data_IF_807738106013
#
_entry.id   IF_807738106013
#
_cell.length_a   1.000
_cell.length_b   1.000
_cell.length_c   1.000
_cell.angle_alpha   90.00
_cell.angle_beta   90.00
_cell.angle_gamma   90.00
#
_symmetry.space_group_name_H-M   'P 1'
#
loop_
_entity.id
_entity.type
_entity.pdbx_description
1 polymer ?
#
# COMPACT_ATOMS: atom_id res chain seq x y z
N UNK A 1 -49.77 3.48 -23.72
CA UNK A 1 -51.39 2.80 -23.44
C UNK A 1 -51.46 1.49 -22.51
N UNK A 2 -52.05 1.66 -21.70
CA UNK A 2 -51.93 0.67 -21.33
C UNK A 2 -52.94 -0.34 -20.95
N UNK A 3 -53.71 -1.56 -22.31
CA UNK A 3 -55.03 -1.68 -21.87
C UNK A 3 -55.26 -2.94 -21.39
N UNK A 4 -56.56 -3.16 -19.78
CA UNK A 4 -56.72 -3.50 -19.30
C UNK A 4 -58.38 -4.58 -19.52
N UNK A 5 -58.46 -5.89 -18.71
CA UNK A 5 -59.75 -6.45 -19.01
C UNK A 5 -61.18 -5.24 -18.46
N UNK A 6 -60.60 -4.58 -18.16
CA UNK A 6 -61.47 -3.49 -16.73
C UNK A 6 -61.61 -1.92 -17.94
N UNK A 7 -60.96 -2.20 -18.50
CA UNK A 7 -60.92 -0.19 -19.21
C UNK A 7 -59.68 0.30 -19.58
N UNK A 8 -59.37 1.33 -20.78
CA UNK A 8 -58.18 1.81 -20.86
C UNK A 8 -58.31 2.86 -20.14
N UNK A 9 -57.08 3.02 -19.01
CA UNK A 9 -56.22 4.21 -18.47
C UNK A 9 -55.48 4.58 -19.39
N UNK A 10 -55.32 6.02 -19.84
CA UNK A 10 -55.03 6.96 -20.25
C UNK A 10 -53.15 7.57 -18.80
N UNK A 11 -52.40 6.87 -18.80
CA UNK A 11 -51.26 7.61 -17.71
C UNK A 11 -50.40 9.20 -18.32
N UNK A 12 -50.88 10.31 -18.12
CA UNK A 12 -50.14 10.94 -18.66
C UNK A 12 -48.84 10.52 -19.11
N UNK A 13 -48.32 11.14 -20.36
CA UNK A 13 -46.82 11.06 -20.67
C UNK A 13 -46.04 11.61 -19.55
N UNK A 14 -45.13 10.76 -19.19
CA UNK A 14 -44.15 11.66 -18.41
C UNK A 14 -43.16 11.57 -19.23
N UNK A 15 -42.02 12.62 -19.62
CA UNK A 15 -40.77 12.37 -20.24
C UNK A 15 -39.73 12.24 -19.21
N UNK A 16 -39.58 10.88 -18.55
CA UNK A 16 -37.93 10.85 -17.90
C UNK A 16 -36.73 11.62 -19.19
N UNK A 17 -36.26 12.32 -18.82
CA UNK A 17 -35.32 13.35 -19.61
C UNK A 17 -34.24 12.57 -19.90
N UNK A 18 -33.81 12.00 -18.66
CA UNK A 18 -32.34 10.90 -18.41
C UNK A 18 -32.63 10.06 -17.64
N UNK A 19 -32.50 8.49 -17.91
CA UNK A 19 -32.41 7.79 -16.60
C UNK A 19 -30.63 7.69 -16.36
N UNK A 20 -30.36 8.23 -15.26
CA UNK A 20 -28.72 7.75 -14.61
C UNK A 20 -28.30 7.31 -13.63
N UNK A 21 -27.41 6.37 -13.88
CA UNK A 21 -26.98 5.78 -12.87
C UNK A 21 -26.43 7.28 -11.64
N UNK A 22 -26.90 6.56 -10.48
CA UNK A 22 -26.31 7.42 -8.82
C UNK A 22 -24.75 7.85 -9.05
N UNK A 23 -24.08 8.75 -9.40
CA UNK A 23 -22.87 8.97 -9.32
C UNK A 23 -22.03 8.97 -8.33
N UNK A 24 -20.97 7.88 -8.21
CA UNK A 24 -19.69 7.61 -7.04
C UNK A 24 -19.21 8.68 -7.11
N UNK A 25 -18.75 9.45 -6.30
CA UNK A 25 -18.06 10.50 -6.40
C UNK A 25 -16.64 10.28 -6.17
N UNK A 26 -16.34 9.16 -5.41
CA UNK A 26 -15.23 8.85 -4.38
C UNK A 26 -15.54 7.24 -3.45
N UNK A 27 -14.09 6.79 -3.26
CA UNK A 27 -14.31 5.74 -2.32
C UNK A 27 -13.09 6.29 -1.40
N UNK A 28 -13.09 5.68 -0.20
CA UNK A 28 -12.38 6.08 0.93
C UNK A 28 -11.71 4.71 1.43
N UNK A 29 -10.66 4.27 1.76
CA UNK A 29 -10.36 3.08 2.39
C UNK A 29 -10.32 3.83 4.07
N UNK A 30 -10.92 3.18 4.97
CA UNK A 30 -10.57 3.74 6.33
C UNK A 30 -10.85 2.00 6.84
N UNK A 31 -9.61 1.81 7.46
CA UNK A 31 -9.19 0.65 8.14
C UNK A 31 -9.62 -0.65 7.22
N UNK A 32 -10.50 -1.51 7.78
CA UNK A 32 -11.34 -2.75 6.93
C UNK A 32 -11.94 -2.01 6.33
N UNK A 33 -13.10 -1.03 6.12
CA UNK A 33 -13.65 -0.83 5.44
C UNK A 33 -13.79 0.06 4.10
N UNK A 34 -14.49 -0.11 3.81
CA UNK A 34 -14.59 0.97 2.68
C UNK A 34 -15.95 1.92 2.37
N UNK A 35 -15.61 3.13 2.39
CA UNK A 35 -16.40 4.08 2.53
C UNK A 35 -16.85 5.12 1.01
N UNK A 36 -18.00 4.09 -0.23
CA UNK A 36 -18.37 4.78 -0.84
C UNK A 36 -19.30 6.45 -1.09
N UNK A 37 -18.85 7.22 -1.33
CA UNK A 37 -19.36 8.38 -1.78
C UNK A 37 -20.13 8.74 -2.88
N UNK A 38 -21.49 9.17 -2.14
CA UNK A 38 -22.17 9.05 -3.85
C UNK A 38 -22.75 10.55 -3.78
N UNK A 39 -23.44 11.21 -5.43
CA UNK A 39 -23.89 12.39 -5.25
C UNK A 39 -25.30 12.20 -4.87
N UNK A 40 -25.72 13.86 -4.69
CA UNK A 40 -27.34 14.00 -3.89
C UNK A 40 -28.19 12.71 -4.93
N UNK A 41 -29.09 12.34 -3.95
CA UNK A 41 -30.40 11.37 -5.00
C UNK A 41 -30.81 12.33 -5.98
N UNK A 42 -31.37 11.59 -6.96
CA UNK A 42 -32.08 11.93 -7.83
C UNK A 42 -33.49 12.52 -7.50
N UNK A 43 -34.66 12.55 -7.66
CA UNK A 43 -36.04 12.97 -7.67
C UNK A 43 -36.47 11.84 -7.86
N UNK A 44 -36.58 11.27 -9.20
CA UNK A 44 -36.81 10.23 -9.91
C UNK A 44 -36.67 8.83 -9.39
N UNK A 45 -35.33 8.90 -8.82
CA UNK A 45 -34.92 7.73 -8.24
C UNK A 45 -35.56 7.10 -6.86
N UNK A 46 -35.67 5.44 -7.07
CA UNK A 46 -36.75 5.49 -5.80
C UNK A 46 -36.00 4.57 -4.47
N UNK A 47 -34.62 3.80 -5.72
CA UNK A 47 -32.92 3.79 -4.27
C UNK A 47 -32.24 3.14 -5.60
N UNK A 48 -31.05 3.10 -4.55
CA UNK A 48 -29.98 2.72 -5.16
C UNK A 48 -29.03 0.97 -4.51
N UNK A 49 -28.56 0.66 -5.45
CA UNK A 49 -27.66 -0.93 -4.57
C UNK A 49 -27.05 -0.99 -4.99
N UNK A 50 -25.41 -1.33 -4.40
CA UNK A 50 -24.23 -2.15 -4.94
C UNK A 50 -23.87 -3.27 -4.66
N UNK A 51 -23.69 -3.94 -6.23
CA UNK A 51 -23.87 -5.49 -6.25
C UNK A 51 -22.24 -5.91 -5.90
N UNK A 52 -21.84 -6.48 -5.28
CA UNK A 52 -19.79 -6.95 -5.43
C UNK A 52 -19.84 -8.29 -4.47
N UNK A 53 -18.31 -8.36 -4.77
CA UNK A 53 -18.32 -9.84 -4.30
C UNK A 53 -17.48 -9.12 -3.10
N UNK A 54 -17.60 -10.20 -1.66
CA UNK A 54 -16.42 -10.17 -0.88
C UNK A 54 -15.81 -10.65 -0.70
N UNK A 55 -14.52 -10.42 -0.16
CA UNK A 55 -13.55 -11.24 -0.06
C UNK A 55 -13.08 -12.87 -0.13
N UNK A 56 -14.06 -13.80 0.70
CA UNK A 56 -15.06 -15.03 -0.04
C UNK A 56 -15.18 -15.21 -0.74
N UNK A 57 -15.26 -14.66 -1.95
CA UNK A 57 -15.99 -14.44 -3.56
C UNK A 57 -17.39 -14.72 -3.49
N UNK A 58 -18.26 -14.41 -1.73
CA UNK A 58 -19.54 -14.38 -1.98
C UNK A 58 -20.15 -12.79 -2.93
N UNK A 59 -21.46 -13.29 -3.29
CA UNK A 59 -22.12 -11.83 -4.02
C UNK A 59 -22.49 -11.59 -3.20
N UNK A 60 -22.18 -10.37 -2.37
CA UNK A 60 -23.27 -9.09 -1.83
C UNK A 60 -23.96 -8.37 -2.59
N UNK A 61 -25.54 -7.70 -1.39
CA UNK A 61 -25.67 -6.38 -2.26
C UNK A 61 -26.33 -5.52 -0.92
N UNK A 62 -25.94 -4.34 -0.95
CA UNK A 62 -26.16 -3.88 -0.08
C UNK A 62 -26.73 -2.26 -0.23
N UNK A 63 -27.64 -1.71 0.13
CA UNK A 63 -29.15 -0.54 -0.68
C UNK A 63 -28.20 0.98 0.69
N UNK A 64 -28.24 1.53 -0.99
CA UNK A 64 -28.14 3.21 -0.03
C UNK A 64 -29.36 3.14 0.44
N UNK A 65 -28.96 3.60 1.81
CA UNK A 65 -30.60 4.73 2.40
C UNK A 65 -30.85 5.38 1.56
N UNK A 66 -31.89 5.80 1.54
CA UNK A 66 -33.02 7.01 1.22
C UNK A 66 -32.31 8.56 2.31
N UNK A 67 -32.01 9.21 1.39
CA UNK A 67 -31.45 10.39 1.66
C UNK A 67 -29.67 10.75 2.71
N UNK A 68 -29.06 9.28 3.03
CA UNK A 68 -27.98 8.95 2.80
C UNK A 68 -27.45 9.35 1.49
N UNK A 69 -26.00 9.82 1.94
CA UNK A 69 -24.80 9.80 0.31
C UNK A 69 -23.74 8.87 0.38
N UNK A 70 -23.31 8.25 1.57
CA UNK A 70 -22.29 7.31 1.75
C UNK A 70 -23.18 5.45 2.11
N UNK A 71 -22.26 5.04 1.34
CA UNK A 71 -22.57 3.49 2.16
C UNK A 71 -21.14 2.72 2.90
N UNK A 72 -21.31 2.48 3.93
CA UNK A 72 -20.31 1.73 4.31
C UNK A 72 -19.74 0.12 3.61
N UNK A 73 -18.96 -0.15 3.26
CA UNK A 73 -18.71 -1.49 3.25
C UNK A 73 -17.85 -2.48 3.95
N UNK A 74 -17.97 -3.24 4.76
CA UNK A 74 -16.91 -3.95 5.87
C UNK A 74 -16.22 -5.15 5.32
N UNK A 75 -17.44 -5.48 4.08
CA UNK A 75 -16.56 -6.98 3.90
C UNK A 75 -16.76 -6.45 2.17
N UNK A 76 -15.35 -5.92 1.80
CA UNK A 76 -15.31 -6.01 0.41
C UNK A 76 -13.86 -6.92 -0.38
N UNK A 77 -13.76 -7.13 -1.56
CA UNK A 77 -12.26 -7.49 -2.11
C UNK A 77 -11.67 -6.15 -2.90
N UNK A 78 -10.27 -5.90 -2.04
CA UNK A 78 -9.50 -5.30 -3.37
C UNK A 78 -8.95 -5.56 -4.44
N UNK A 79 -9.81 -4.56 -5.27
CA UNK A 79 -9.91 -4.27 -6.78
C UNK A 79 -11.01 -5.16 -7.01
N UNK A 80 -11.97 -5.96 -6.23
CA UNK A 80 -13.24 -6.55 -6.86
C UNK A 80 -13.99 -6.13 -7.51
N UNK A 81 -14.74 -6.48 -8.54
CA UNK A 81 -15.75 -5.48 -9.73
C UNK A 81 -16.92 -5.57 -8.69
N UNK A 82 -17.38 -3.96 -9.38
CA UNK A 82 -18.77 -3.96 -8.02
C UNK A 82 -19.31 -3.52 -9.36
N UNK A 83 -21.19 -3.66 -8.99
CA UNK A 83 -21.92 -3.33 -9.90
C UNK A 83 -23.31 -2.16 -9.13
N UNK A 84 -22.91 -0.86 -9.37
CA UNK A 84 -24.21 0.08 -8.88
C UNK A 84 -25.49 0.53 -10.11
N UNK A 85 -26.44 0.08 -9.19
CA UNK A 85 -27.80 -0.04 -10.06
C UNK A 85 -28.79 0.97 -9.30
N UNK A 86 -29.02 2.25 -9.72
CA UNK A 86 -30.32 2.49 -9.88
C UNK A 86 -31.67 2.50 -10.43
N UNK A 87 -32.32 2.03 -9.49
CA UNK A 87 -34.01 1.80 -9.50
C UNK A 87 -34.99 3.31 -9.96
N UNK A 88 -35.97 3.02 -10.99
CA UNK A 88 -36.91 3.68 -11.16
C UNK A 88 -38.43 3.49 -10.75
N UNK A 89 -38.89 3.84 -10.54
CA UNK A 89 -40.41 3.57 -10.64
C UNK A 89 -41.18 4.68 -10.75
N UNK A 90 -41.69 4.39 -12.18
CA UNK A 90 -42.44 5.98 -12.41
C UNK A 90 -43.46 6.53 -11.98
N UNK A 91 -44.94 5.40 -10.91
CA UNK A 91 -45.71 5.83 -10.19
C UNK A 91 -45.62 5.39 -9.02
N UNK A 92 -46.29 4.88 -8.45
CA UNK A 92 -46.40 4.52 -6.40
C UNK A 92 -47.15 3.41 -6.92
N UNK A 93 -47.27 2.52 -7.79
CA UNK A 93 -47.96 1.21 -8.24
C UNK A 93 -47.59 0.92 -9.25
N UNK A 94 -46.43 1.40 -9.90
CA UNK A 94 -46.31 0.88 -11.55
C UNK A 94 -45.78 -0.65 -11.10
N UNK A 95 -46.25 -1.60 -11.99
CA UNK A 95 -45.76 -2.70 -12.28
C UNK A 95 -44.38 -3.13 -13.03
N UNK A 96 -44.01 -1.79 -13.62
CA UNK A 96 -42.50 -1.58 -14.06
C UNK A 96 -41.39 -0.93 -13.26
N UNK A 97 -40.38 -1.78 -12.74
CA UNK A 97 -39.10 -0.74 -12.31
C UNK A 97 -38.46 -0.94 -13.78
N UNK A 98 -37.58 0.54 -14.05
CA UNK A 98 -36.50 0.58 -14.94
C UNK A 98 -35.50 0.33 -13.60
N UNK A 99 -34.22 0.02 -14.51
CA UNK A 99 -33.05 0.19 -13.77
C UNK A 99 -31.87 0.46 -15.05
N UNK A 100 -31.00 1.13 -14.21
CA UNK A 100 -30.04 1.60 -14.85
C UNK A 100 -28.39 1.50 -13.89
N UNK A 101 -27.66 0.49 -14.60
CA UNK A 101 -26.57 0.58 -14.24
C UNK A 101 -24.90 1.15 -14.97
N UNK A 102 -23.96 1.11 -13.75
CA UNK A 102 -22.70 1.16 -13.98
C UNK A 102 -21.83 0.12 -13.35
N UNK A 103 -20.39 -0.53 -14.10
CA UNK A 103 -19.63 -1.18 -13.35
C UNK A 103 -18.26 -0.12 -12.71
N UNK A 104 -17.82 -0.89 -12.25
CA UNK A 104 -16.26 -0.44 -11.27
C UNK A 104 -15.31 -1.44 -11.03
N UNK A 105 -14.47 -0.94 -10.45
CA UNK A 105 -13.46 -1.34 -9.50
C UNK A 105 -13.04 -1.23 -8.41
N UNK A 106 -13.33 -2.03 -7.43
CA UNK A 106 -12.86 -1.11 -5.70
C UNK A 106 -10.80 -0.92 -5.84
N UNK A 107 -10.94 -0.13 -4.93
CA UNK A 107 -9.23 0.62 -5.17
C UNK A 107 -8.24 -0.73 -4.57
N UNK A 108 -7.09 -0.89 -4.71
CA UNK A 108 -6.36 -1.94 -4.24
C UNK A 108 -6.03 -1.45 -2.98
N UNK A 109 -6.19 -2.18 -1.72
CA UNK A 109 -5.96 -1.91 -0.58
C UNK A 109 -3.97 -1.97 -0.28
N UNK A 110 -3.50 -1.10 0.33
CA UNK A 110 -1.71 -1.52 0.50
C UNK A 110 -1.41 -1.60 1.75
N UNK A 111 -1.06 -2.99 2.44
CA UNK A 111 -1.42 -3.60 3.70
C UNK A 111 0.27 -3.58 3.98
N UNK A 112 0.86 -3.72 5.57
CA UNK A 112 1.82 -4.30 5.92
C UNK A 112 2.33 -5.68 5.80
N UNK A 113 3.52 -6.07 5.21
CA UNK A 113 3.85 -7.29 5.61
C UNK A 113 3.98 -7.94 6.38
N UNK A 114 3.27 -8.84 6.68
CA UNK A 114 4.05 -9.84 7.90
C UNK A 114 5.29 -10.10 8.72
N UNK A 115 5.46 -8.78 9.70
CA UNK A 115 7.34 -9.23 9.76
C UNK A 115 7.57 -10.59 10.51
N UNK A 116 6.75 -11.30 11.23
CA UNK A 116 7.38 -12.51 11.56
C UNK A 116 7.51 -13.75 10.68
N UNK A 117 7.00 -13.40 9.46
CA UNK A 117 7.60 -14.22 8.22
C UNK A 117 8.82 -14.15 7.83
N UNK A 118 9.56 -12.99 8.25
CA UNK A 118 10.54 -12.50 7.55
C UNK A 118 11.87 -13.46 8.17
N UNK A 119 12.78 -13.44 7.35
CA UNK A 119 14.31 -14.64 7.89
C UNK A 119 15.29 -14.11 7.13
N UNK A 120 16.46 -13.77 7.91
CA UNK A 120 17.63 -13.47 7.11
C UNK A 120 18.34 -14.75 6.35
N UNK A 121 18.82 -13.98 5.32
CA UNK A 121 19.30 -14.99 3.88
C UNK A 121 20.91 -14.73 3.93
N UNK A 122 21.34 -15.83 4.16
CA UNK A 122 23.24 -15.34 4.22
C UNK A 122 24.03 -16.33 3.47
N UNK A 123 24.11 -15.07 2.12
CA UNK A 123 24.85 -15.83 1.27
C UNK A 123 26.39 -15.56 1.32
N UNK A 124 27.23 -15.87 0.56
CA UNK A 124 28.77 -15.32 0.21
C UNK A 124 28.96 -14.10 0.20
N UNK A 125 29.74 -13.81 0.82
CA UNK A 125 29.74 -12.01 0.29
C UNK A 125 28.50 -10.95 0.88
N UNK A 126 27.90 -11.41 0.81
CA UNK A 126 26.65 -10.74 1.86
C UNK A 126 27.35 -10.76 3.45
N UNK A 127 27.31 -9.18 3.68
CA UNK A 127 27.83 -8.80 4.86
C UNK A 127 26.85 -8.89 6.06
N UNK A 128 27.58 -8.86 7.36
CA UNK A 128 26.94 -9.45 8.39
C UNK A 128 26.33 -8.22 9.22
N UNK A 129 25.35 -8.08 9.66
CA UNK A 129 24.69 -7.10 10.49
C UNK A 129 24.50 -7.32 12.19
N UNK A 130 25.75 -8.08 12.43
CA UNK A 130 25.70 -8.76 13.76
C UNK A 130 26.69 -8.05 14.71
N UNK A 131 27.21 -6.75 14.36
CA UNK A 131 28.47 -6.24 15.41
C UNK A 131 27.60 -5.46 16.42
N UNK A 132 28.33 -5.28 17.50
CA UNK A 132 28.09 -4.42 18.89
C UNK A 132 26.70 -4.44 19.32
N UNK A 133 26.23 -5.85 19.46
CA UNK A 133 25.03 -6.41 19.70
C UNK A 133 23.66 -6.39 18.72
N UNK A 134 23.95 -5.17 17.54
CA UNK A 134 22.94 -5.40 16.98
C UNK A 134 22.56 -7.19 15.91
N UNK A 135 21.57 -7.14 15.14
CA UNK A 135 21.35 -8.31 14.47
C UNK A 135 20.17 -7.43 13.39
N UNK A 136 20.62 -8.56 11.88
CA UNK A 136 19.63 -7.82 10.66
C UNK A 136 17.99 -8.26 11.58
N UNK A 137 17.64 -9.35 11.86
CA UNK A 137 16.19 -9.46 12.71
C UNK A 137 15.53 -8.72 13.19
N UNK A 138 16.40 -7.27 14.16
CA UNK A 138 15.83 -6.66 14.49
C UNK A 138 15.04 -5.45 13.47
N UNK A 139 15.83 -5.39 12.35
CA UNK A 139 15.26 -4.81 11.43
C UNK A 139 13.88 -4.83 11.23
N UNK A 140 13.10 -5.58 11.79
CA UNK A 140 11.58 -6.02 11.60
C UNK A 140 11.00 -6.48 13.03
N UNK A 141 11.28 -6.09 14.07
CA UNK A 141 10.93 -6.50 15.34
C UNK A 141 9.97 -5.43 15.79
N UNK A 142 9.38 -4.21 15.14
CA UNK A 142 8.75 -3.59 15.64
C UNK A 142 9.40 -2.46 16.89
N UNK A 143 10.57 -2.55 16.96
CA UNK A 143 11.22 -1.42 17.73
C UNK A 143 12.13 -0.53 17.25
N UNK A 144 12.12 0.64 16.90
CA UNK A 144 11.94 1.90 16.73
C UNK A 144 13.55 2.75 17.04
N UNK A 145 13.54 1.95 18.56
CA UNK A 145 14.62 3.11 19.32
C UNK A 145 16.12 2.95 19.34
N UNK A 146 16.92 3.85 19.50
CA UNK A 146 18.67 3.78 18.84
C UNK A 146 19.29 2.85 19.49
N UNK A 147 18.98 1.41 20.50
CA UNK A 147 19.14 0.52 21.15
C UNK A 147 19.17 -1.03 20.12
N UNK A 148 17.73 -0.83 19.59
CA UNK A 148 17.62 -1.64 18.61
C UNK A 148 17.89 -1.31 17.00
N UNK A 149 19.12 -2.01 16.78
CA UNK A 149 18.79 -2.02 15.05
C UNK A 149 20.36 -3.11 14.56
N UNK A 150 20.11 -2.95 13.18
CA UNK A 150 21.04 -3.91 12.49
C UNK A 150 22.30 -3.37 12.13
N UNK A 151 23.84 -3.71 12.73
CA UNK A 151 24.82 -3.09 12.29
C UNK A 151 26.18 -4.03 11.57
N UNK A 152 26.93 -3.85 10.52
CA UNK A 152 28.19 -4.12 10.40
C UNK A 152 29.49 -3.55 11.62
N UNK A 153 30.69 -4.49 11.47
CA UNK A 153 31.42 -4.54 12.20
C UNK A 153 32.83 -2.73 11.25
N UNK A 154 32.21 -2.08 12.12
CA UNK A 154 33.03 -0.81 11.63
C UNK A 154 34.42 -0.85 12.37
N UNK A 155 35.01 -1.90 12.63
CA UNK A 155 36.48 -2.10 13.26
C UNK A 155 37.12 -3.52 11.90
N UNK A 156 36.10 -3.12 10.98
CA UNK A 156 36.35 -4.06 9.74
C UNK A 156 35.78 -3.61 8.87
N UNK A 157 35.87 -3.01 8.51
CA UNK A 157 35.39 -1.61 7.11
C UNK A 157 34.73 -2.57 6.23
N UNK A 158 33.52 -2.10 5.49
CA UNK A 158 33.12 -3.05 4.13
C UNK A 158 33.48 -1.95 3.03
N UNK A 159 34.09 -2.22 1.85
CA UNK A 159 34.10 -1.81 0.64
C UNK A 159 32.77 -1.72 0.06
N UNK A 160 32.21 -0.47 -0.11
CA UNK A 160 30.71 -0.22 -1.20
C UNK A 160 31.08 -0.65 -2.43
N UNK A 161 30.37 -0.66 -3.09
CA UNK A 161 29.05 -1.64 -3.05
C UNK A 161 28.88 -2.66 -2.03
N UNK A 162 28.35 -2.69 -0.81
CA UNK A 162 28.35 -3.64 0.10
C UNK A 162 26.79 -3.82 -0.17
N UNK A 163 25.94 -5.25 0.39
CA UNK A 163 24.93 -6.05 0.38
C UNK A 163 24.82 -7.13 1.52
N UNK A 164 23.11 -6.97 1.63
CA UNK A 164 22.92 -8.34 2.42
C UNK A 164 21.37 -9.07 1.95
N UNK A 165 20.99 -9.81 2.51
CA UNK A 165 19.91 -10.78 1.99
C UNK A 165 19.04 -11.10 2.46
N UNK A 166 17.38 -11.05 2.39
CA UNK A 166 16.53 -11.43 3.58
C UNK A 166 15.44 -12.29 3.37
N UNK A 167 14.66 -12.87 3.39
CA UNK A 167 13.04 -13.28 2.52
C UNK A 167 12.12 -12.47 3.60
N UNK A 168 11.11 -12.17 2.70
CA UNK A 168 9.71 -11.38 3.47
C UNK A 168 8.80 -12.61 4.04
N UNK A 169 9.19 -13.99 3.38
CA UNK A 169 8.57 -15.35 3.45
C UNK A 169 7.16 -15.36 2.73
N UNK A 170 6.77 -14.50 1.90
CA UNK A 170 5.78 -14.49 1.02
C UNK A 170 6.43 -13.90 0.03
N UNK A 171 5.49 -14.20 -1.38
CA UNK A 171 5.75 -13.59 -3.04
C UNK A 171 4.38 -12.54 -2.31
N UNK A 172 4.72 -11.19 -2.57
CA UNK A 172 4.29 -10.23 -3.08
C UNK A 172 4.97 -8.73 -3.98
N UNK A 173 4.13 -8.40 -4.85
CA UNK A 173 4.07 -7.13 -5.05
C UNK A 173 4.27 -5.56 -4.24
N UNK A 174 5.05 -5.68 -4.03
CA UNK A 174 5.59 -4.53 -2.82
C UNK A 174 5.25 -3.07 -3.78
N UNK A 175 4.51 -2.39 -2.84
CA UNK A 175 4.42 -0.63 -2.90
C UNK A 175 4.30 0.28 -2.54
N UNK A 176 5.53 0.14 -1.17
CA UNK A 176 6.02 1.12 -0.29
C UNK A 176 6.73 0.40 0.67
N UNK A 177 8.05 1.13 0.78
CA UNK A 177 8.54 0.72 1.89
C UNK A 177 9.27 1.84 3.27
N UNK A 178 9.13 1.78 4.28
CA UNK A 178 9.76 2.93 5.35
C UNK A 178 10.86 2.25 6.12
N UNK A 179 11.89 3.10 5.94
CA UNK A 179 12.93 2.76 6.41
C UNK A 179 13.71 3.58 7.54
N UNK A 180 13.96 3.55 8.75
CA UNK A 180 14.23 3.80 10.01
C UNK A 180 15.63 3.45 10.37
N UNK A 181 16.28 5.09 9.87
CA UNK A 181 17.90 5.15 10.49
C UNK A 181 17.68 5.36 12.03
N UNK A 182 18.82 4.56 12.47
CA UNK A 182 19.45 4.86 14.29
C UNK A 182 19.52 6.02 14.16
N UNK A 183 18.31 6.66 15.35
CA UNK A 183 18.36 7.90 15.42
C UNK A 183 18.84 8.34 16.87
N UNK A 184 19.94 8.99 16.99
CA UNK A 184 20.97 9.66 17.83
C UNK A 184 21.71 10.96 17.60
N UNK A 185 21.72 11.84 18.27
CA UNK A 185 22.00 12.90 17.96
C UNK A 185 23.42 13.05 17.34
N UNK A 186 23.80 12.18 17.69
CA UNK A 186 25.59 12.16 17.12
C UNK A 186 25.40 11.13 15.59
N UNK A 187 24.46 10.48 15.47
CA UNK A 187 24.18 9.30 14.67
C UNK A 187 23.53 9.99 13.56
N UNK A 188 22.18 11.42 13.79
CA UNK A 188 21.36 11.64 12.52
C UNK A 188 22.18 12.40 11.41
N UNK A 189 21.65 11.77 10.18
CA UNK A 189 22.78 11.82 8.88
C UNK A 189 24.10 11.47 9.43
N UNK A 190 24.58 10.64 9.86
CA UNK A 190 25.55 10.22 10.11
C UNK A 190 25.86 9.40 10.45
N UNK A 191 27.18 8.21 10.66
CA UNK A 191 27.68 6.87 11.08
C UNK A 191 27.39 5.90 9.77
N UNK A 192 26.89 4.76 10.19
CA UNK A 192 27.07 3.72 9.46
C UNK A 192 25.26 4.18 8.54
N UNK A 193 24.07 5.10 8.97
CA UNK A 193 23.28 5.18 8.78
C UNK A 193 23.27 5.36 6.80
N UNK A 194 22.63 4.85 6.11
CA UNK A 194 22.49 4.36 4.72
C UNK A 194 22.20 5.83 3.81
N UNK A 195 23.07 6.19 2.63
CA UNK A 195 22.76 7.40 2.13
C UNK A 195 21.93 6.87 1.31
N UNK A 196 22.43 6.16 0.42
CA UNK A 196 22.60 5.35 -1.27
C UNK A 196 22.24 4.36 -1.29
N UNK A 197 21.26 3.42 -1.65
CA UNK A 197 21.32 2.30 -2.04
C UNK A 197 20.35 1.53 -3.01
N UNK A 198 20.12 0.13 -3.48
CA UNK A 198 19.57 -0.32 -4.47
C UNK A 198 18.38 -1.15 -3.64
N UNK A 199 17.24 -1.18 -4.15
CA UNK A 199 16.53 -2.41 -3.75
C UNK A 199 16.40 -3.42 -4.70
N UNK A 200 17.03 -4.55 -4.61
CA UNK A 200 16.66 -5.75 -5.83
C UNK A 200 15.76 -7.05 -5.10
N UNK A 201 14.78 -7.64 -5.99
CA UNK A 201 13.81 -8.62 -5.75
C UNK A 201 14.24 -9.75 -6.77
N UNK A 202 13.58 -11.02 -5.86
CA UNK A 202 13.58 -12.08 -6.93
C UNK A 202 12.13 -12.67 -6.12
N UNK A 203 11.92 -13.45 -7.01
CA UNK A 203 10.78 -14.59 -6.36
C UNK A 203 11.33 -16.00 -5.18
N UNK A 204 12.10 -16.58 -6.59
CA UNK A 204 12.87 -17.90 -5.76
C UNK A 204 14.17 -17.77 -5.37
N UNK A 205 14.25 -18.94 -4.56
CA UNK A 205 15.13 -18.85 -3.21
C UNK A 205 16.35 -18.72 -3.83
N UNK A 206 17.68 -17.74 -3.53
CA UNK A 206 18.84 -17.68 -4.24
C UNK A 206 19.61 -18.26 -3.47
N UNK A 207 20.01 -19.33 -3.90
CA UNK A 207 20.67 -20.75 -4.24
C UNK A 207 22.76 -19.93 -3.88
N UNK A 208 22.95 -19.27 -4.52
CA UNK A 208 24.59 -18.60 -4.34
C UNK A 208 24.30 -16.78 -4.12
N UNK A 209 25.79 -16.66 -4.15
CA UNK A 209 26.13 -14.72 -4.11
C UNK A 209 25.68 -14.03 -5.14
N UNK A 210 25.43 -15.22 -6.51
CA UNK A 210 25.17 -14.09 -7.87
C UNK A 210 24.04 -13.18 -7.79
N UNK A 211 24.07 -12.27 -9.17
CA UNK A 211 23.31 -11.30 -8.97
C UNK A 211 21.96 -12.14 -10.03
N UNK A 212 22.27 -13.24 -10.17
CA UNK A 212 21.39 -13.47 -11.54
C UNK A 212 20.14 -14.04 -10.56
N UNK A 213 19.48 -13.64 -11.91
CA UNK A 213 17.80 -13.67 -11.83
C UNK A 213 17.43 -12.54 -10.38
N UNK A 214 18.46 -11.85 -10.40
CA UNK A 214 17.89 -10.55 -9.62
C UNK A 214 17.25 -9.87 -10.10
N UNK A 215 16.29 -8.90 -10.00
CA UNK A 215 15.54 -7.35 -10.73
C UNK A 215 15.60 -6.41 -10.08
N UNK A 216 16.33 -5.38 -10.50
CA UNK A 216 16.47 -4.10 -9.50
C UNK A 216 15.33 -3.54 -9.41
N UNK A 217 14.50 -2.90 -8.20
CA UNK A 217 13.36 -2.78 -8.56
C UNK A 217 12.99 -1.27 -8.03
N UNK A 218 14.42 -0.59 -7.19
CA UNK A 218 14.04 0.88 -6.82
C UNK A 218 15.66 1.49 -6.25
N UNK A 219 16.09 2.39 -6.49
CA UNK A 219 17.18 3.22 -6.41
C UNK A 219 16.34 4.61 -5.09
N UNK A 220 17.44 4.14 -4.11
CA UNK A 220 16.79 4.79 -3.15
C UNK A 220 18.16 6.33 -2.74
N UNK A 221 17.61 6.84 -2.09
CA UNK A 221 18.64 8.25 -1.37
C UNK A 221 18.07 8.65 -0.44
N UNK A 222 18.84 8.71 1.01
CA UNK A 222 18.10 9.25 2.18
C UNK A 222 18.35 10.87 1.76
N UNK A 223 17.06 11.77 2.08
CA UNK A 223 16.80 13.11 2.31
C UNK A 223 17.26 13.83 3.33
N UNK A 224 18.39 14.44 3.28
CA UNK A 224 18.52 15.55 4.20
C UNK A 224 17.84 16.96 4.48
N UNK A 225 16.87 17.46 4.63
CA UNK A 225 15.57 18.41 4.37
C UNK A 225 16.89 20.20 4.02
N UNK A 226 17.54 19.59 5.12
CA UNK A 226 18.51 21.61 5.09
C UNK A 226 19.51 21.36 3.95
N UNK A 227 19.71 20.10 3.55
CA UNK A 227 21.17 20.01 2.41
C UNK A 227 22.96 20.13 3.48
N UNK A 228 23.03 20.75 4.65
CA UNK A 228 23.67 20.76 5.26
C UNK A 228 24.78 19.50 5.19
N UNK A 229 26.05 19.72 5.63
CA UNK A 229 27.21 18.83 5.70
C UNK A 229 26.55 18.14 6.79
N UNK A 230 27.34 16.66 6.82
CA UNK A 230 27.51 16.16 7.78
C UNK A 230 28.07 16.05 8.69
N UNK A 231 26.74 16.34 10.17
CA UNK A 231 27.37 16.78 11.58
C UNK A 231 26.92 17.96 11.85
N UNK A 232 26.05 18.61 10.77
CA UNK A 232 25.46 20.05 10.97
C UNK A 232 23.87 19.85 11.07
N UNK A 233 23.54 18.98 11.43
CA UNK A 233 21.60 19.12 11.61
C UNK A 233 21.06 20.68 12.15
N UNK A 234 19.88 20.53 11.59
CA UNK A 234 18.45 21.37 11.88
C UNK A 234 17.75 20.61 12.59
N UNK A 235 16.40 21.20 13.15
CA UNK A 235 15.55 20.30 13.86
C UNK A 235 14.60 20.09 13.40
N UNK A 236 14.45 20.62 11.61
CA UNK A 236 13.70 19.99 10.18
C UNK A 236 14.32 18.49 10.48
N UNK A 237 15.39 18.77 10.02
CA UNK A 237 16.32 17.32 9.64
C UNK A 237 15.94 16.47 10.83
N UNK A 238 16.34 16.57 12.05
CA UNK A 238 15.93 15.71 13.36
C UNK A 238 14.58 15.33 13.44
N UNK A 239 13.70 16.28 13.26
CA UNK A 239 11.76 15.47 13.03
C UNK A 239 12.11 14.74 11.95
N UNK A 240 12.40 14.77 10.95
CA UNK A 240 12.25 14.29 9.51
C UNK A 240 13.08 12.66 9.62
N UNK A 241 14.18 12.54 10.08
CA UNK A 241 14.89 11.24 10.55
C UNK A 241 14.17 10.31 11.22
N UNK A 242 13.52 11.17 12.14
CA UNK A 242 12.87 10.51 13.04
C UNK A 242 11.82 9.71 12.80
N UNK A 243 10.97 10.05 11.28
CA UNK A 243 9.43 9.51 11.61
C UNK A 243 9.70 8.64 10.60
N UNK A 244 11.02 8.11 9.70
CA UNK A 244 11.54 6.88 9.33
C UNK A 244 11.08 7.64 7.58
N UNK A 245 12.05 7.34 6.58
CA UNK A 245 11.87 7.56 5.52
C UNK A 245 10.89 6.88 4.67
N UNK A 246 10.39 7.56 3.76
CA UNK A 246 9.21 6.67 2.64
C UNK A 246 9.69 6.68 1.36
N UNK A 247 9.62 5.14 0.86
CA UNK A 247 10.14 5.07 -0.54
C UNK A 247 8.97 3.78 -1.24
N UNK A 248 8.21 4.70 -2.33
CA UNK A 248 7.72 3.96 -3.42
C UNK A 248 8.41 3.34 -4.48
N UNK A 249 7.68 1.80 -4.76
CA UNK A 249 8.19 1.41 -5.76
C UNK A 249 7.37 1.64 -6.60
N UNK A 250 8.19 1.28 -8.03
CA UNK A 250 7.42 1.50 -9.39
C UNK A 250 5.95 0.25 -9.23
N UNK A 251 4.67 0.70 -10.41
CA UNK A 251 3.90 -0.25 -10.79
C UNK A 251 4.50 -1.05 -11.72
N UNK A 252 5.57 -1.18 -11.87
CA UNK A 252 5.84 -2.16 -13.37
C UNK A 252 6.70 -3.46 -12.56
N UNK A 253 6.88 -3.43 -11.61
CA UNK A 253 7.83 -3.78 -10.82
C UNK A 253 7.18 -5.79 -10.65
N UNK A 254 8.50 -6.84 -10.57
CA UNK A 254 7.70 -8.06 -10.18
C UNK A 254 7.09 -8.29 -8.86
N UNK A 255 6.11 -9.32 -9.09
CA UNK A 255 6.30 -9.52 -7.20
C UNK A 255 7.70 -10.60 -6.51
N UNK A 256 8.27 -10.28 -5.74
CA UNK A 256 9.17 -10.78 -5.30
C UNK A 256 8.84 -11.58 -3.69
N UNK A 257 9.84 -12.46 -3.29
CA UNK A 257 9.80 -12.79 -2.05
C UNK A 257 11.37 -12.20 -1.34
N UNK A 258 12.25 -12.30 -2.59
CA UNK A 258 13.47 -12.15 -1.72
C UNK A 258 13.86 -11.24 -2.12
N UNK A 259 14.38 -10.03 -1.02
CA UNK A 259 14.97 -8.95 -0.82
C UNK A 259 16.87 -8.92 -0.69
N UNK A 260 17.58 -8.26 -1.93
CA UNK A 260 18.60 -8.09 -1.99
C UNK A 260 19.01 -6.08 -1.20
N UNK A 261 19.77 -5.80 -0.49
CA UNK A 261 19.49 -4.29 -0.41
C UNK A 261 21.41 -4.03 -0.34
N UNK A 262 21.40 -3.20 -1.67
CA UNK A 262 23.07 -2.90 -2.00
C UNK A 262 23.20 -1.26 -1.97
N UNK A 263 23.96 -1.14 -0.87
CA UNK A 263 24.30 -0.05 -0.18
C UNK A 263 25.45 0.28 -1.10
N UNK A 264 25.60 1.53 -1.22
CA UNK A 264 26.58 2.40 -2.31
C UNK A 264 27.44 3.55 -1.41
N UNK A 265 27.01 4.10 0.15
CA UNK A 265 27.18 4.94 0.57
C UNK A 265 26.85 4.76 2.22
N UNK A 266 27.07 5.40 3.29
CA UNK A 266 26.54 6.01 4.56
C UNK A 266 27.01 7.27 4.54
N UNK A 267 26.19 7.82 5.26
CA UNK A 267 26.39 9.08 5.54
C UNK A 267 27.39 10.09 6.20
N UNK A 268 28.31 9.01 6.93
CA UNK A 268 29.29 9.53 7.04
C UNK A 268 30.66 8.86 6.20
N UNK A 269 30.11 8.14 4.65
CA UNK A 269 31.23 7.96 3.98
C UNK A 269 32.42 6.38 4.67
N UNK A 270 31.95 6.27 6.05
CA UNK A 270 32.62 5.09 6.81
C UNK A 270 32.37 4.28 5.84
N UNK A 271 33.22 3.15 5.69
CA UNK A 271 32.72 1.99 5.19
C UNK A 271 31.72 0.82 6.45
N UNK A 272 30.70 1.05 7.53
CA UNK A 272 29.92 0.35 7.56
C UNK A 272 28.67 0.63 7.41
N UNK A 273 27.53 -0.21 7.64
CA UNK A 273 25.92 0.01 7.53
C UNK A 273 25.14 -0.04 8.92
N UNK A 274 24.38 0.61 9.24
CA UNK A 274 23.55 0.35 10.48
C UNK A 274 22.25 1.36 9.79
N UNK A 275 21.30 0.45 10.63
CA UNK A 275 19.79 1.14 10.76
C UNK A 275 18.57 0.07 11.69
N UNK A 276 17.85 0.77 11.85
CA UNK A 276 16.64 0.58 12.72
C UNK A 276 15.46 -0.59 12.52
N UNK A 277 14.94 -0.30 11.33
CA UNK A 277 14.04 -1.21 11.38
C UNK A 277 13.32 -0.60 9.52
N UNK A 278 12.77 -1.49 8.97
CA UNK A 278 12.29 -1.88 7.79
C UNK A 278 10.87 -1.62 8.06
N UNK A 279 9.87 -1.92 7.43
CA UNK A 279 8.62 -2.23 7.20
C UNK A 279 8.27 -2.16 5.49
N UNK A 280 8.01 -3.15 4.85
CA UNK A 280 7.64 -3.68 3.40
C UNK A 280 5.91 -3.27 3.58
N UNK A 281 5.13 -2.42 2.72
CA UNK A 281 3.95 -3.00 2.06
C UNK A 281 3.88 -3.03 0.94
N UNK A 282 2.90 -3.91 0.98
CA UNK A 282 1.96 -4.74 -0.52
C UNK A 282 0.93 -4.36 -1.07
N UNK A 283 0.37 -4.92 -2.10
CA UNK A 283 -0.93 -4.77 -2.86
C UNK A 283 -1.70 -6.07 -1.95
N UNK A 284 -2.92 -5.91 -1.70
CA UNK A 284 -3.96 -7.28 -1.49
C UNK A 284 -5.15 -6.56 -2.45
#
# INVERSE_FOLDING_TARGET
SITTTKGSKTYGERYISSLRVRSLLNMVINGDDLLLNFSSEMAEAVYTKVFYLNADGEELEQMVTRGNNQLNIADWKPRGAYEIKTYYVPESNAVDTFTVSSTGVFPERIVGMDKSKFREVILNNDIRLNAWGGALWKAWDNQYDSSNFAHSDNTNPVVFPAWFTFDLGEKALLKRFDLFSVVRDDLNYNGGNMKSWEIWGRDDEPVDASWNGWTKLLTCNSLKPSGKPVGENTEEDNVYISKGEKFEFPTDIPEVRYIRIKVFDSWSGQGYIQFSEFTFYRSE
#
